data_IF_810355352211
#
_entry.id   IF_810355352211
#
_cell.length_a   1.000
_cell.length_b   1.000
_cell.length_c   1.000
_cell.angle_alpha   90.00
_cell.angle_beta   90.00
_cell.angle_gamma   90.00
#
_symmetry.space_group_name_H-M   'P 1'
#
loop_
_entity.id
_entity.type
_entity.pdbx_description
1 polymer ?
#
# COMPACT_ATOMS: atom_id res chain seq x y z
N UNK A 1 -0.63 -24.41 -11.81
CA UNK A 1 -0.15 -22.98 -11.37
C UNK A 1 1.06 -22.72 -10.68
N UNK A 2 1.26 -23.53 -10.16
CA UNK A 2 2.74 -23.51 -9.41
C UNK A 2 4.18 -24.97 -9.90
N UNK A 3 3.39 -24.88 -10.74
CA UNK A 3 5.07 -26.70 -10.83
C UNK A 3 5.98 -25.83 -11.66
N UNK A 4 5.54 -24.39 -12.74
CA UNK A 4 6.80 -23.86 -13.13
C UNK A 4 7.80 -22.59 -12.68
N UNK A 5 7.32 -22.50 -11.21
CA UNK A 5 7.98 -21.35 -10.45
C UNK A 5 8.50 -22.17 -9.39
N UNK A 6 9.72 -21.41 -9.07
CA UNK A 6 10.67 -21.85 -7.73
C UNK A 6 10.10 -21.00 -6.67
N UNK A 7 9.63 -19.68 -6.70
CA UNK A 7 9.81 -18.72 -5.96
C UNK A 7 8.33 -17.42 -6.50
N UNK A 8 7.80 -16.94 -5.59
CA UNK A 8 6.76 -16.45 -5.77
C UNK A 8 7.13 -15.00 -5.26
N UNK A 9 6.83 -13.87 -5.57
CA UNK A 9 6.43 -12.32 -4.62
C UNK A 9 5.43 -12.16 -4.80
N UNK A 10 4.59 -12.24 -3.35
CA UNK A 10 3.35 -11.20 -3.30
C UNK A 10 3.40 -10.22 -2.42
N UNK A 11 2.74 -9.52 -3.67
CA UNK A 11 2.74 -7.97 -2.96
C UNK A 11 0.97 -7.67 -2.72
N UNK A 12 1.08 -8.30 -1.14
CA UNK A 12 0.24 -8.01 -0.06
C UNK A 12 -0.15 -7.65 1.21
N UNK A 13 -0.69 -6.86 1.71
CA UNK A 13 -0.74 -6.89 3.74
C UNK A 13 -1.90 -7.87 3.50
N UNK A 14 -2.70 -8.11 2.98
CA UNK A 14 -3.68 -9.04 3.25
C UNK A 14 -3.72 -10.75 4.09
N UNK A 15 -4.11 -11.15 5.26
CA UNK A 15 -3.67 -11.66 5.85
C UNK A 15 -4.60 -12.73 5.37
N UNK A 16 -5.77 -13.23 4.39
CA UNK A 16 -6.33 -13.94 4.12
C UNK A 16 -5.75 -14.89 2.83
N UNK A 17 -4.40 -14.20 2.25
CA UNK A 17 -3.42 -14.82 1.53
C UNK A 17 -2.80 -15.69 2.49
N UNK A 18 -2.90 -15.94 3.91
CA UNK A 18 -2.16 -17.18 4.70
C UNK A 18 -2.36 -18.51 4.00
N UNK A 19 -3.43 -18.75 3.76
CA UNK A 19 -3.86 -20.65 2.90
C UNK A 19 -3.29 -20.27 1.67
N UNK A 20 -2.90 -19.33 0.84
CA UNK A 20 -2.30 -19.31 -0.76
C UNK A 20 -0.40 -19.60 0.02
N UNK A 21 -0.11 -19.08 0.94
CA UNK A 21 1.52 -19.26 1.04
C UNK A 21 1.58 -20.55 1.56
N UNK A 22 0.87 -20.57 2.53
CA UNK A 22 0.78 -22.25 3.34
C UNK A 22 0.77 -23.21 2.00
N UNK A 23 -0.28 -23.18 1.59
CA UNK A 23 -0.14 -24.45 0.22
C UNK A 23 0.58 -24.32 -1.24
N UNK A 24 1.54 -22.96 -0.97
CA UNK A 24 2.60 -22.98 -2.14
C UNK A 24 3.83 -23.71 -1.47
N UNK A 25 3.80 -23.38 -0.28
CA UNK A 25 5.13 -24.16 0.53
C UNK A 25 4.99 -25.58 0.67
N UNK A 26 3.79 -25.86 0.68
CA UNK A 26 3.47 -27.47 1.15
C UNK A 26 4.41 -27.95 -0.81
N UNK A 27 3.95 -27.46 -1.91
CA UNK A 27 4.93 -27.66 -3.26
C UNK A 27 6.08 -27.63 -3.13
N UNK A 28 6.89 -26.83 -1.87
CA UNK A 28 8.17 -27.37 -1.83
C UNK A 28 8.60 -25.73 -2.66
N UNK A 29 7.56 -24.62 -2.91
CA UNK A 29 8.12 -23.08 -3.26
C UNK A 29 8.07 -22.47 -2.57
N UNK A 30 8.95 -21.56 -2.96
CA UNK A 30 9.31 -20.17 -1.74
C UNK A 30 8.09 -19.15 -1.95
N UNK A 31 7.75 -18.20 -0.43
CA UNK A 31 7.38 -17.04 -1.09
C UNK A 31 7.83 -16.12 -0.26
N UNK A 32 7.97 -15.03 -0.64
CA UNK A 32 8.38 -13.65 -0.30
C UNK A 32 7.12 -12.70 -0.64
N UNK A 33 6.78 -12.16 0.63
CA UNK A 33 5.56 -11.07 1.07
C UNK A 33 6.57 -9.78 0.74
N UNK A 34 6.03 -8.92 0.29
CA UNK A 34 6.05 -7.36 -0.16
C UNK A 34 4.97 -6.91 0.33
N UNK A 35 5.01 -6.01 1.63
CA UNK A 35 3.73 -5.07 2.09
C UNK A 35 4.44 -4.29 2.94
N UNK A 36 3.51 -3.32 3.44
CA UNK A 36 4.15 -1.98 4.12
C UNK A 36 3.32 -2.21 5.57
N UNK A 37 4.55 -2.12 6.63
CA UNK A 37 3.71 -2.32 7.93
C UNK A 37 2.81 -1.01 8.30
N UNK A 38 3.57 0.50 7.71
CA UNK A 38 3.24 1.60 8.19
C UNK A 38 1.73 1.76 7.48
N UNK A 39 0.79 1.23 7.03
CA UNK A 39 -0.24 1.43 6.87
C UNK A 39 -1.03 2.25 8.22
N UNK A 40 -1.98 3.59 7.83
CA UNK A 40 -2.94 3.92 9.00
C UNK A 40 -4.05 3.32 8.16
N UNK A 41 -4.90 2.54 8.72
CA UNK A 41 -4.90 1.52 9.57
C UNK A 41 -4.02 0.44 9.22
N UNK A 42 -3.13 -0.26 10.50
CA UNK A 42 -2.08 -1.61 10.19
C UNK A 42 -3.02 -2.61 9.19
N UNK A 43 -2.62 -2.78 8.08
CA UNK A 43 -3.53 -3.65 7.20
C UNK A 43 -2.65 -4.92 7.06
N UNK A 44 -1.51 -4.91 7.33
CA UNK A 44 -0.09 -6.27 7.12
C UNK A 44 -0.75 -7.20 8.40
N UNK A 45 -1.47 -8.14 8.02
CA UNK A 45 -1.93 -9.19 8.74
C UNK A 45 -0.40 -9.92 9.53
N UNK A 46 0.02 -10.04 10.63
CA UNK A 46 0.67 -10.55 11.47
C UNK A 46 1.15 -11.65 11.18
N UNK A 47 0.06 -12.78 10.91
CA UNK A 47 -0.08 -13.73 10.53
C UNK A 47 0.68 -13.81 9.09
N UNK A 48 0.25 -13.25 8.08
CA UNK A 48 0.81 -13.50 6.70
C UNK A 48 2.38 -13.35 6.56
N UNK A 49 2.58 -12.29 7.58
CA UNK A 49 4.13 -12.12 7.40
C UNK A 49 4.90 -13.28 8.61
N UNK A 50 4.50 -13.86 8.90
CA UNK A 50 5.05 -14.86 10.17
C UNK A 50 5.13 -16.10 8.69
N UNK A 51 4.04 -16.51 8.13
CA UNK A 51 3.57 -17.56 7.22
C UNK A 51 4.86 -17.48 6.22
N UNK A 52 5.24 -16.07 5.95
CA UNK A 52 5.76 -16.07 4.35
C UNK A 52 7.32 -16.77 4.85
N UNK A 53 8.30 -17.18 3.66
CA UNK A 53 9.44 -17.53 3.87
C UNK A 53 10.41 -15.89 4.01
N UNK A 54 10.49 -15.19 3.42
CA UNK A 54 10.67 -13.65 3.30
C UNK A 54 9.67 -12.57 3.41
N UNK A 55 10.12 -11.33 4.14
CA UNK A 55 9.24 -10.57 4.18
C UNK A 55 10.38 -9.30 3.78
N UNK A 56 9.47 -8.45 2.51
CA UNK A 56 10.26 -7.13 2.57
C UNK A 56 9.24 -5.90 2.54
N UNK A 57 9.97 -5.27 3.30
CA UNK A 57 8.90 -3.83 3.64
C UNK A 57 9.23 -2.97 2.42
N UNK A 58 7.50 -2.93 1.70
CA UNK A 58 7.27 -1.66 0.84
C UNK A 58 8.32 -0.38 0.80
N UNK A 59 8.30 0.44 1.70
CA UNK A 59 8.84 1.71 2.25
C UNK A 59 10.56 1.75 1.76
N UNK A 60 10.99 0.61 2.16
CA UNK A 60 12.56 0.60 1.60
C UNK A 60 12.58 0.54 0.26
N UNK A 61 11.78 -0.09 -0.57
CA UNK A 61 11.42 -0.38 -2.12
C UNK A 61 11.38 1.32 -2.61
N UNK A 62 11.02 2.04 -1.84
CA UNK A 62 10.59 3.53 -2.88
C UNK A 62 11.31 3.88 -3.35
N UNK A 63 12.94 4.03 -2.95
CA UNK A 63 13.63 4.64 -3.35
C UNK A 63 14.32 3.88 -4.86
N UNK A 64 13.60 2.64 -4.81
CA UNK A 64 14.25 2.01 -6.53
C UNK A 64 12.37 2.02 -7.20
N UNK A 65 11.71 1.71 -6.88
CA UNK A 65 10.49 1.42 -7.60
C UNK A 65 9.54 2.42 -7.42
N UNK A 66 9.84 3.58 -6.39
CA UNK A 66 8.94 4.37 -6.40
C UNK A 66 8.56 5.71 -7.56
N UNK A 67 6.95 5.77 -7.65
CA UNK A 67 7.26 7.11 -8.69
C UNK A 67 7.67 8.24 -7.88
N UNK A 68 8.08 8.97 -9.01
CA UNK A 68 8.46 10.64 -9.24
C UNK A 68 7.47 11.06 -8.31
N UNK A 69 7.39 11.59 -7.38
CA UNK A 69 6.71 12.72 -6.43
C UNK A 69 6.07 13.20 -7.28
N UNK A 70 4.82 13.32 -7.84
CA UNK A 70 4.48 14.52 -8.81
C UNK A 70 4.20 15.41 -7.33
N UNK A 71 4.38 16.79 -8.00
CA UNK A 71 4.59 18.03 -7.43
C UNK A 71 3.31 18.24 -6.73
N UNK A 72 2.80 18.09 -5.92
CA UNK A 72 0.80 19.06 -5.50
C UNK A 72 0.52 20.00 -6.24
N UNK A 73 -0.57 19.50 -7.44
CA UNK A 73 -1.06 20.55 -8.34
C UNK A 73 -1.47 22.06 -7.03
N UNK A 74 -0.98 23.11 -7.47
CA UNK A 74 -0.66 24.13 -6.36
C UNK A 74 -2.31 24.31 -6.74
N UNK A 75 -3.04 24.02 -5.12
CA UNK A 75 -4.10 24.59 -5.02
C UNK A 75 -5.31 25.61 -5.72
N UNK A 76 -6.12 25.55 -6.49
CA UNK A 76 -7.01 26.58 -6.97
C UNK A 76 -6.68 27.61 -5.36
N UNK A 77 -6.80 28.88 -6.30
CA UNK A 77 -6.34 30.04 -5.41
C UNK A 77 -7.45 30.57 -5.21
N UNK A 78 -8.61 30.13 -3.79
CA UNK A 78 -10.21 30.43 -3.63
C UNK A 78 -9.68 31.99 -3.59
N UNK A 79 -10.71 32.15 -4.99
CA UNK A 79 -10.46 33.94 -5.11
C UNK A 79 -11.29 35.02 -4.10
N UNK A 80 -10.65 35.72 -3.19
CA UNK A 80 -11.06 36.03 -2.08
C UNK A 80 -12.21 37.19 -2.47
N UNK A 81 -12.24 37.45 -3.49
CA UNK A 81 -13.68 38.33 -3.84
C UNK A 81 -15.12 37.56 -3.60
N UNK A 82 -14.94 36.08 -3.38
CA UNK A 82 -16.45 34.99 -2.62
C UNK A 82 -16.41 35.30 -1.32
N UNK A 83 -15.21 35.90 -0.35
CA UNK A 83 -15.80 35.76 1.35
C UNK A 83 -16.73 37.58 1.28
N UNK A 84 -15.92 38.54 0.37
CA UNK A 84 -16.35 39.74 0.72
C UNK A 84 -18.24 39.96 -0.03
N UNK A 85 -18.33 39.02 -1.03
CA UNK A 85 -19.66 38.92 -1.44
C UNK A 85 -20.72 38.19 -0.17
N UNK A 86 -20.27 37.12 0.53
CA UNK A 86 -20.84 36.09 1.38
C UNK A 86 -21.21 36.80 2.32
N UNK A 87 -20.22 37.53 2.91
CA UNK A 87 -20.43 38.66 4.56
C UNK A 87 -21.45 40.23 4.26
N UNK A 88 -21.47 40.60 3.05
CA UNK A 88 -22.29 41.16 2.55
C UNK A 88 -23.59 40.76 2.56
N UNK A 89 -24.28 39.45 2.13
CA UNK A 89 -25.48 39.09 1.99
C UNK A 89 -26.18 39.06 3.89
N UNK A 90 -25.12 38.74 4.50
CA UNK A 90 -25.37 37.85 6.22
C UNK A 90 -26.47 39.60 6.69
N UNK A 91 -25.84 40.75 6.18
CA UNK A 91 -26.23 42.01 7.07
C UNK A 91 -27.78 42.62 6.84
N UNK A 92 -28.81 41.85 6.37
CA UNK A 92 -30.37 41.89 6.38
C UNK A 92 -31.18 41.29 6.23
#
# INVERSE_FOLDING_TARGET
MAESADHLVLFSGDGDFRALVEAVQRKGRRVTVVSTMKSQPPMTSDDLRRQADDFVELNDLANIVGRPQRAPAPRPLVDARTLAEREADDEY
#
